data_IF_652723866279
#
_entry.id   IF_652723866279
#
_cell.length_a   1.000
_cell.length_b   1.000
_cell.length_c   1.000
_cell.angle_alpha   90.00
_cell.angle_beta   90.00
_cell.angle_gamma   90.00
#
_symmetry.space_group_name_H-M   'P 1'
#
loop_
_entity.id
_entity.type
_entity.pdbx_description
1 polymer ?
#
# COMPACT_ATOMS: atom_id res chain seq x y z
N UNK A 1 51.55 -44.30 21.95
CA UNK A 1 50.29 -44.00 22.22
C UNK A 1 48.88 -44.50 21.33
N UNK A 2 47.96 -45.31 21.79
CA UNK A 2 47.51 -45.96 21.63
C UNK A 2 46.59 -45.77 19.65
N UNK A 3 46.39 -46.41 18.83
CA UNK A 3 46.12 -45.85 17.83
C UNK A 3 44.19 -45.61 17.41
N UNK A 4 43.15 -46.11 18.39
CA UNK A 4 42.40 -45.47 19.30
C UNK A 4 41.95 -44.12 19.48
N UNK A 5 42.77 -43.87 20.09
CA UNK A 5 43.06 -42.40 20.75
C UNK A 5 43.14 -41.23 20.19
N UNK A 6 43.99 -41.63 18.44
CA UNK A 6 44.06 -40.47 17.73
C UNK A 6 42.48 -40.81 16.15
N UNK A 7 42.18 -41.75 16.14
CA UNK A 7 41.02 -41.70 15.56
C UNK A 7 40.02 -41.17 16.60
N UNK A 8 39.85 -41.18 17.48
CA UNK A 8 38.45 -40.80 18.69
C UNK A 8 38.68 -38.98 18.51
N UNK A 9 39.87 -38.66 18.29
CA UNK A 9 40.34 -37.26 18.48
C UNK A 9 40.08 -36.46 16.97
N UNK A 10 40.08 -37.21 16.00
CA UNK A 10 39.97 -36.85 14.59
C UNK A 10 38.40 -36.77 14.59
N UNK A 11 37.48 -37.64 15.15
CA UNK A 11 36.04 -37.93 14.84
C UNK A 11 35.59 -36.52 15.37
N UNK A 12 36.26 -36.51 17.07
CA UNK A 12 35.62 -35.62 17.76
C UNK A 12 35.96 -34.20 17.05
N UNK A 13 36.66 -33.76 16.54
CA UNK A 13 37.68 -32.52 15.20
C UNK A 13 35.98 -32.13 14.55
N UNK A 14 36.12 -33.18 13.53
CA UNK A 14 35.15 -33.26 12.52
C UNK A 14 33.60 -33.11 12.75
N UNK A 15 33.55 -34.00 14.31
CA UNK A 15 32.06 -33.59 14.15
C UNK A 15 31.65 -31.85 14.99
N UNK A 16 32.80 -31.83 15.87
CA UNK A 16 32.56 -30.27 16.39
C UNK A 16 32.26 -29.15 15.26
N UNK A 17 32.83 -29.25 14.37
CA UNK A 17 33.04 -28.46 12.82
C UNK A 17 31.50 -28.39 12.10
N UNK A 18 30.59 -29.93 11.98
CA UNK A 18 29.54 -29.97 11.14
C UNK A 18 28.46 -29.54 11.41
N UNK A 19 27.99 -28.43 13.23
CA UNK A 19 27.17 -28.36 13.61
C UNK A 19 26.49 -26.67 13.47
N UNK A 20 27.26 -25.86 12.10
CA UNK A 20 27.08 -24.78 12.15
C UNK A 20 26.58 -24.31 10.90
N UNK A 21 25.67 -25.36 9.85
CA UNK A 21 25.15 -25.01 8.92
C UNK A 21 23.37 -25.12 9.10
N UNK A 22 23.17 -24.22 9.93
CA UNK A 22 21.24 -24.31 10.03
C UNK A 22 21.01 -22.63 10.17
N UNK A 23 21.15 -21.43 10.48
CA UNK A 23 20.81 -20.38 10.44
C UNK A 23 21.24 -19.49 9.55
N UNK A 24 19.98 -19.27 8.40
CA UNK A 24 20.12 -18.60 6.99
C UNK A 24 20.33 -16.97 7.48
N UNK A 25 21.52 -16.69 6.67
CA UNK A 25 22.13 -15.27 6.77
C UNK A 25 22.66 -15.52 4.90
N UNK A 26 21.32 -14.43 4.10
CA UNK A 26 21.42 -14.08 3.15
C UNK A 26 22.78 -13.21 3.04
N UNK A 27 23.84 -13.72 2.40
CA UNK A 27 25.09 -13.07 2.29
C UNK A 27 26.18 -14.00 2.14
N UNK A 28 26.66 -14.16 0.33
CA UNK A 28 27.92 -14.02 -0.39
C UNK A 28 27.70 -15.09 -1.50
N UNK A 29 27.71 -14.43 -2.14
CA UNK A 29 27.70 -14.88 -3.74
C UNK A 29 28.95 -14.95 -3.79
N UNK A 30 30.17 -15.68 -3.71
CA UNK A 30 31.67 -15.33 -4.38
C UNK A 30 31.54 -15.46 -5.81
N UNK A 31 32.08 -15.37 -6.47
CA UNK A 31 32.48 -15.65 -7.64
C UNK A 31 33.84 -14.73 -8.33
N UNK A 32 35.21 -15.18 -8.04
CA UNK A 32 36.54 -14.60 -8.93
C UNK A 32 36.24 -14.43 -10.01
N UNK A 33 36.20 -13.44 -10.93
CA UNK A 33 36.73 -12.93 -12.59
C UNK A 33 37.20 -11.92 -12.53
N UNK A 34 37.97 -11.05 -12.40
CA UNK A 34 38.42 -9.21 -13.18
C UNK A 34 37.36 -9.50 -14.44
N UNK A 35 36.19 -8.72 -13.99
CA UNK A 35 35.55 -7.91 -15.27
C UNK A 35 35.74 -6.15 -14.79
N UNK A 36 36.60 -5.61 -15.37
CA UNK A 36 36.48 -4.11 -15.03
C UNK A 36 35.27 -3.93 -16.04
N UNK A 37 34.52 -2.95 -15.45
CA UNK A 37 33.20 -2.56 -16.24
C UNK A 37 31.58 -3.29 -15.48
N UNK A 38 32.16 -3.81 -14.70
CA UNK A 38 30.96 -4.53 -13.23
C UNK A 38 30.14 -3.44 -13.42
N UNK A 39 28.82 -3.02 -13.19
CA UNK A 39 28.11 -2.26 -12.91
C UNK A 39 26.63 -2.96 -12.35
N UNK A 40 26.33 -3.06 -10.87
CA UNK A 40 25.40 -3.59 -10.57
C UNK A 40 24.26 -1.97 -10.17
N UNK A 41 23.35 -1.77 -10.59
CA UNK A 41 22.01 -1.11 -10.21
C UNK A 41 21.22 -1.31 -9.03
N UNK A 42 21.09 -0.81 -7.98
CA UNK A 42 19.89 -1.30 -7.49
C UNK A 42 18.52 -0.76 -7.79
N UNK A 43 17.45 -1.69 -8.27
CA UNK A 43 16.20 -1.12 -8.59
C UNK A 43 15.45 -0.26 -7.42
N UNK A 44 14.45 0.46 -8.06
CA UNK A 44 13.98 1.51 -6.76
C UNK A 44 12.33 0.60 -6.63
N UNK A 45 11.65 1.37 -5.67
CA UNK A 45 10.45 1.64 -5.74
C UNK A 45 9.95 2.76 -5.50
N UNK A 46 9.01 3.56 -6.32
CA UNK A 46 8.45 4.60 -6.62
C UNK A 46 6.99 4.79 -6.55
N UNK A 47 6.25 5.61 -6.47
CA UNK A 47 5.04 5.80 -6.74
C UNK A 47 4.36 7.60 -6.74
N UNK A 48 3.89 7.98 -7.42
CA UNK A 48 3.27 9.47 -7.56
C UNK A 48 1.36 9.16 -7.92
N UNK A 49 1.25 10.43 -7.19
CA UNK A 49 -0.36 10.57 -8.00
C UNK A 49 -0.44 11.87 -8.85
N UNK A 50 -1.38 11.99 -9.42
CA UNK A 50 -1.96 13.43 -10.38
C UNK A 50 -2.45 14.31 -9.52
N UNK A 51 -2.59 14.39 -8.28
CA UNK A 51 -2.60 15.39 -7.78
C UNK A 51 -1.65 16.95 -7.71
N UNK A 52 -2.00 17.82 -7.59
CA UNK A 52 -0.78 18.83 -7.25
C UNK A 52 -0.64 18.78 -5.54
N UNK A 53 1.09 18.94 -5.34
CA UNK A 53 1.44 19.11 -4.40
C UNK A 53 0.29 19.49 -3.23
N UNK A 54 -0.16 18.85 -1.99
CA UNK A 54 -0.87 19.46 -1.17
C UNK A 54 -2.30 20.26 -1.67
N UNK A 55 -2.60 19.41 -2.72
CA UNK A 55 -4.15 19.71 -3.35
C UNK A 55 -5.04 18.49 -2.51
N UNK A 56 -6.45 18.96 -2.06
CA UNK A 56 -7.14 18.11 -1.36
C UNK A 56 -8.12 17.48 -2.41
N UNK A 57 -8.22 15.95 -1.96
CA UNK A 57 -9.11 15.30 -3.12
C UNK A 57 -10.74 15.55 -3.13
N UNK A 58 -11.13 16.35 -1.63
CA UNK A 58 -12.16 16.79 -1.19
C UNK A 58 -12.34 17.95 -0.30
N UNK A 59 -13.09 18.55 -0.40
CA UNK A 59 -13.95 19.60 0.94
C UNK A 59 -15.44 19.84 0.35
N UNK A 60 -15.79 18.76 1.41
CA UNK A 60 -17.46 19.09 1.32
C UNK A 60 -18.24 19.24 2.38
N UNK A 61 -18.16 20.94 2.61
CA UNK A 61 -19.23 21.98 3.70
C UNK A 61 -20.57 21.42 3.10
N UNK A 62 -21.53 21.62 4.52
CA UNK A 62 -22.96 21.70 4.25
C UNK A 62 -23.39 20.27 3.65
N UNK A 63 -22.76 18.95 3.50
CA UNK A 63 -23.53 18.03 3.22
C UNK A 63 -24.91 17.29 4.37
N UNK A 64 -25.92 17.19 3.42
CA UNK A 64 -27.08 16.54 4.59
C UNK A 64 -26.97 14.96 4.10
N UNK A 65 -27.96 14.65 5.03
CA UNK A 65 -27.95 12.84 5.16
C UNK A 65 -27.79 12.40 4.19
N UNK A 66 -27.55 11.14 3.39
CA UNK A 66 -27.52 10.57 2.07
C UNK A 66 -26.71 10.86 1.06
N UNK A 67 -26.35 12.47 1.30
CA UNK A 67 -25.75 13.24 0.74
C UNK A 67 -23.93 12.12 0.05
N UNK A 68 -24.27 11.68 -1.32
CA UNK A 68 -22.94 11.26 -1.82
C UNK A 68 -22.19 12.17 -2.72
N UNK A 69 -20.81 12.14 -2.79
CA UNK A 69 -19.65 12.75 -3.53
C UNK A 69 -18.96 11.87 -4.24
N UNK A 70 -18.31 11.95 -5.41
CA UNK A 70 -17.40 10.92 -6.31
C UNK A 70 -15.98 11.95 -6.69
N UNK A 71 -14.63 10.90 -6.40
CA UNK A 71 -13.78 12.29 -6.89
C UNK A 71 -12.92 11.03 -7.15
N UNK A 72 -11.82 11.26 -8.10
CA UNK A 72 -10.72 10.46 -8.77
C UNK A 72 -9.38 10.70 -8.92
N UNK A 73 -8.67 9.76 -8.99
CA UNK A 73 -7.29 9.75 -8.91
C UNK A 73 -7.03 8.59 -9.70
N UNK A 74 -5.64 9.41 -10.63
CA UNK A 74 -4.98 8.20 -11.29
C UNK A 74 -3.31 7.95 -10.43
N UNK A 75 -2.80 6.84 -9.94
CA UNK A 75 -1.68 6.54 -9.47
C UNK A 75 -0.55 5.82 -10.00
N UNK A 76 0.29 6.35 -10.14
CA UNK A 76 1.30 5.59 -11.21
C UNK A 76 2.07 5.50 -10.37
N UNK A 77 2.98 4.04 -10.64
CA UNK A 77 4.26 3.62 -10.11
C UNK A 77 5.88 3.49 -11.01
N UNK A 78 6.27 4.54 -10.81
CA UNK A 78 7.83 4.64 -11.26
C UNK A 78 8.87 4.08 -10.91
N UNK A 79 8.64 2.98 -9.89
CA UNK A 79 9.80 2.17 -9.23
C UNK A 79 9.65 1.26 -10.70
N UNK A 80 11.77 0.51 -10.31
CA UNK A 80 11.91 -0.34 -11.04
C UNK A 80 12.34 -1.62 -10.80
N UNK A 81 11.48 -2.05 -9.83
CA UNK A 81 11.67 -3.56 -9.39
C UNK A 81 10.02 -2.86 -9.19
N UNK A 82 9.21 -4.56 -9.08
CA UNK A 82 7.78 -5.24 -8.81
C UNK A 82 7.64 -4.86 -7.23
N UNK A 83 6.45 -3.95 -7.53
CA UNK A 83 5.77 -4.12 -5.49
C UNK A 83 4.60 -4.45 -5.37
N UNK A 84 4.41 -5.06 -4.21
CA UNK A 84 2.53 -4.94 -3.49
C UNK A 84 2.60 -3.59 -3.16
N UNK A 85 1.21 -2.76 -3.85
CA UNK A 85 1.10 -1.35 -3.25
C UNK A 85 -0.61 -1.72 -2.49
N UNK A 86 -0.24 -0.97 -0.91
CA UNK A 86 -1.83 -1.05 -0.63
C UNK A 86 -2.05 0.55 -0.19
N UNK A 87 -3.62 0.48 -0.09
CA UNK A 87 -3.40 1.38 -0.05
C UNK A 87 -4.65 1.86 1.25
N UNK A 88 -4.36 2.57 2.33
CA UNK A 88 -4.93 2.99 3.68
C UNK A 88 -5.43 4.43 3.82
N UNK A 89 -5.47 4.51 5.22
CA UNK A 89 -5.79 6.08 5.76
C UNK A 89 -4.82 6.25 7.20
N UNK A 90 -3.63 7.13 6.51
CA UNK A 90 -2.63 7.43 7.52
C UNK A 90 -3.02 8.22 9.04
N UNK A 91 -4.64 8.58 9.20
CA UNK A 91 -4.60 9.71 10.43
C UNK A 91 -5.72 8.75 10.68
N UNK A 92 -5.90 9.67 12.04
CA UNK A 92 -6.84 9.12 13.20
C UNK A 92 -8.17 10.40 12.81
N UNK A 93 -9.49 10.05 12.57
CA UNK A 93 -10.61 10.71 12.81
C UNK A 93 -11.08 10.54 13.70
N UNK A 94 -12.19 12.13 13.72
CA UNK A 94 -13.15 12.29 14.75
C UNK A 94 -14.47 12.13 14.63
N UNK A 95 -14.89 12.01 13.68
CA UNK A 95 -16.50 11.18 13.36
C UNK A 95 -16.18 10.26 12.28
N UNK A 96 -15.59 9.50 11.91
CA UNK A 96 -15.53 8.95 10.55
C UNK A 96 -16.52 7.59 10.51
N UNK A 97 -16.73 7.31 11.69
CA UNK A 97 -18.31 6.28 11.78
C UNK A 97 -19.71 7.17 10.97
N UNK A 98 -19.53 8.36 10.74
CA UNK A 98 -20.76 9.22 10.34
C UNK A 98 -20.63 9.21 9.07
N UNK A 99 -19.62 8.81 8.21
CA UNK A 99 -19.31 8.42 6.85
C UNK A 99 -19.22 7.33 6.03
N UNK A 100 -19.93 7.08 5.33
CA UNK A 100 -19.76 5.75 4.43
C UNK A 100 -18.34 6.36 3.06
N UNK A 101 -17.43 5.17 2.87
CA UNK A 101 -16.43 5.11 2.04
C UNK A 101 -16.94 4.23 1.13
N UNK A 102 -16.93 4.08 0.16
CA UNK A 102 -16.50 3.16 -1.26
C UNK A 102 -14.94 3.24 -2.11
N UNK A 103 -14.52 2.55 -2.56
CA UNK A 103 -13.35 3.06 -2.94
C UNK A 103 -13.31 2.08 -4.08
N UNK A 104 -13.30 2.19 -5.25
CA UNK A 104 -13.42 1.36 -6.60
C UNK A 104 -11.78 1.75 -7.28
N UNK A 105 -11.50 0.72 -7.90
CA UNK A 105 -10.45 0.38 -9.24
C UNK A 105 -10.42 0.58 -9.97
N UNK A 106 -10.25 1.26 -11.32
CA UNK A 106 -10.38 1.26 -12.47
C UNK A 106 -9.48 1.91 -13.56
N UNK A 107 -10.30 2.45 -14.42
CA UNK A 107 -9.36 3.04 -15.65
C UNK A 107 -9.88 3.69 -16.29
N UNK A 108 -9.46 4.86 -17.34
CA UNK A 108 -10.06 5.40 -18.01
C UNK A 108 -10.90 6.93 -17.84
N UNK A 109 -9.93 7.37 -16.79
CA UNK A 109 -9.99 8.48 -16.19
C UNK A 109 -9.57 9.63 -17.50
N UNK A 110 -10.13 10.67 -17.63
CA UNK A 110 -9.80 11.51 -18.86
C UNK A 110 -9.78 12.83 -18.59
N UNK A 111 -10.66 13.26 -17.24
CA UNK A 111 -10.70 14.61 -16.81
C UNK A 111 -9.60 14.75 -15.95
N UNK A 112 -9.07 16.58 -15.53
CA UNK A 112 -8.31 16.94 -14.22
C UNK A 112 -8.57 16.47 -13.02
N UNK A 113 -7.58 16.17 -12.68
CA UNK A 113 -7.85 15.86 -11.01
C UNK A 113 -8.88 17.15 -10.44
N UNK A 114 -10.06 16.67 -9.80
CA UNK A 114 -10.34 15.61 -8.77
C UNK A 114 -11.63 14.71 -9.43
N UNK A 115 -11.49 14.70 -10.99
CA UNK A 115 -12.55 14.53 -11.80
C UNK A 115 -12.97 13.35 -12.26
N UNK A 116 -14.01 12.48 -11.81
CA UNK A 116 -13.96 10.87 -12.59
C UNK A 116 -14.63 10.91 -13.74
N UNK A 117 -14.11 12.11 -14.64
CA UNK A 117 -15.37 11.79 -15.88
C UNK A 117 -14.11 10.89 -16.90
N UNK A 118 -14.55 9.94 -17.56
CA UNK A 118 -14.31 8.70 -18.36
C UNK A 118 -13.85 7.18 -17.20
N UNK A 119 -14.23 7.50 -16.11
CA UNK A 119 -13.45 6.74 -14.78
C UNK A 119 -14.62 5.24 -15.67
N UNK A 120 -14.25 4.06 -15.77
CA UNK A 120 -14.31 2.66 -15.84
C UNK A 120 -14.00 1.93 -14.38
N UNK A 121 -14.87 1.72 -13.82
CA UNK A 121 -14.81 0.71 -12.36
C UNK A 121 -14.64 -0.45 -13.28
N UNK A 122 -13.62 -1.08 -12.27
CA UNK A 122 -13.48 -2.83 -12.79
C UNK A 122 -13.13 -3.69 -11.56
N UNK A 123 -13.16 -2.86 -10.26
CA UNK A 123 -13.42 -3.69 -8.78
C UNK A 123 -13.38 -3.03 -7.36
N UNK A 124 -14.28 -3.11 -6.77
CA UNK A 124 -14.53 -2.76 -5.23
C UNK A 124 -13.51 -2.98 -4.53
N UNK A 125 -12.79 -2.40 -4.47
CA UNK A 125 -11.89 -2.83 -2.87
C UNK A 125 -11.93 -2.18 -1.76
N UNK A 126 -13.17 -1.18 -1.19
CA UNK A 126 -13.45 -0.99 -0.17
C UNK A 126 -14.64 -0.39 -0.16
N UNK A 127 -16.01 -1.09 0.74
CA UNK A 127 -17.04 -0.43 1.33
C UNK A 127 -17.07 -0.69 2.44
N UNK A 128 -17.17 0.33 3.07
CA UNK A 128 -17.25 0.37 4.71
C UNK A 128 -17.56 1.89 4.92
N UNK A 129 -17.41 2.04 6.97
CA UNK A 129 -17.30 3.22 7.34
C UNK A 129 -15.65 4.16 6.61
N UNK A 130 -15.50 5.46 6.70
CA UNK A 130 -14.33 5.82 6.78
C UNK A 130 -13.40 5.88 7.84
N UNK A 131 -13.80 5.47 9.26
CA UNK A 131 -13.25 5.02 10.22
C UNK A 131 -12.81 3.17 10.22
N UNK A 132 -13.54 2.68 9.24
CA UNK A 132 -13.09 1.00 8.94
C UNK A 132 -11.59 0.76 8.25
N UNK A 133 -11.69 1.54 7.31
CA UNK A 133 -10.33 1.69 6.64
C UNK A 133 -8.82 1.78 7.17
N UNK A 134 -8.11 0.71 7.18
CA UNK A 134 -6.63 0.54 7.76
C UNK A 134 -5.87 1.76 7.93
N UNK A 135 -5.34 1.94 8.78
CA UNK A 135 -4.34 2.90 9.19
C UNK A 135 -2.82 2.78 8.49
N UNK A 136 -2.54 1.44 8.20
CA UNK A 136 -0.99 1.51 7.89
C UNK A 136 -1.18 0.34 6.99
N UNK A 137 0.01 -0.05 6.39
CA UNK A 137 0.42 -0.88 5.39
C UNK A 137 -0.36 -2.01 5.30
N UNK A 138 0.25 -3.07 6.68
CA UNK A 138 -0.65 -3.84 7.09
C UNK A 138 -2.47 -4.45 7.01
N UNK A 139 -2.85 -3.12 7.11
CA UNK A 139 -4.02 -3.18 6.95
C UNK A 139 -4.84 -2.42 6.11
N UNK A 140 -3.81 -2.05 5.19
CA UNK A 140 -4.25 -1.72 3.79
C UNK A 140 -5.22 -2.48 3.15
N UNK A 141 -5.70 -1.90 2.22
CA UNK A 141 -6.77 -3.00 1.02
C UNK A 141 -5.28 -3.04 -0.28
N UNK A 142 -5.35 -4.07 -1.07
CA UNK A 142 -4.98 -4.19 -2.22
C UNK A 142 -5.24 -3.17 -3.29
N UNK A 143 -4.40 -2.26 -3.31
CA UNK A 143 -4.53 -1.28 -4.76
C UNK A 143 -4.57 -1.81 -6.06
N UNK A 144 -3.90 -2.62 -6.42
CA UNK A 144 -4.06 -3.67 -7.68
C UNK A 144 -4.72 -4.75 -7.88
N UNK A 145 -4.44 -5.96 -6.93
CA UNK A 145 -5.15 -6.84 -7.11
C UNK A 145 -3.49 -8.03 -7.73
N UNK A 146 -2.53 -7.18 -7.80
CA UNK A 146 -1.20 -7.68 -8.74
C UNK A 146 0.14 -6.89 -7.98
N UNK A 147 0.96 -7.63 -8.84
CA UNK A 147 1.83 -6.69 -8.49
C UNK A 147 2.48 -5.30 -9.34
N UNK A 148 2.81 -4.20 -8.90
CA UNK A 148 3.04 -3.06 -9.74
C UNK A 148 4.31 -3.35 -10.57
N UNK A 149 4.55 -2.75 -12.01
CA UNK A 149 5.51 -3.01 -12.27
C UNK A 149 5.78 -1.55 -12.82
N UNK A 150 7.29 -1.14 -13.40
CA UNK A 150 7.14 -0.21 -14.37
C UNK A 150 6.09 0.56 -15.05
N UNK A 151 5.94 2.15 -14.62
CA UNK A 151 4.66 2.62 -15.86
C UNK A 151 3.37 2.11 -15.85
N UNK A 152 2.93 1.01 -14.90
CA UNK A 152 1.51 0.71 -14.49
C UNK A 152 0.73 1.69 -13.72
N UNK A 153 -0.27 2.03 -13.76
CA UNK A 153 -1.13 2.80 -13.17
C UNK A 153 -2.62 2.32 -12.94
N UNK A 154 -3.07 3.01 -11.62
CA UNK A 154 -4.80 3.07 -11.33
C UNK A 154 -5.33 3.71 -11.22
N UNK A 155 -6.76 3.66 -12.18
CA UNK A 155 -7.42 4.59 -11.39
C UNK A 155 -8.27 4.41 -10.57
N UNK A 156 -8.37 5.70 -9.33
CA UNK A 156 -9.49 4.82 -8.12
C UNK A 156 -10.51 5.92 -8.22
N UNK A 157 -11.12 5.37 -7.83
CA UNK A 157 -13.13 6.07 -7.78
C UNK A 157 -12.91 6.21 -5.94
N UNK A 158 -13.36 7.03 -5.39
CA UNK A 158 -13.75 7.09 -4.26
C UNK A 158 -14.84 7.91 -4.07
N UNK A 159 -16.10 7.37 -3.51
CA UNK A 159 -17.95 7.69 -2.88
C UNK A 159 -17.52 7.88 -1.72
N UNK A 160 -17.59 9.43 -0.89
CA UNK A 160 -17.95 9.30 0.25
C UNK A 160 -19.46 10.10 0.64
N UNK A 161 -20.18 9.49 1.61
CA UNK A 161 -21.41 9.56 1.66
C UNK A 161 -21.46 9.77 3.00
N UNK A 162 -22.62 10.88 3.01
CA UNK A 162 -22.88 10.95 4.82
C UNK A 162 -23.58 9.97 5.10
N UNK A 163 -23.15 8.95 6.24
CA UNK A 163 -24.72 8.03 6.66
C UNK A 163 -26.10 8.85 7.25
N UNK A 164 -26.93 8.20 6.30
CA UNK A 164 -28.43 8.66 6.75
C UNK A 164 -28.52 7.89 8.12
N UNK A 165 -29.14 8.68 9.10
CA UNK A 165 -29.87 8.12 10.04
C UNK A 165 -30.71 8.29 9.97
N UNK A 166 -32.29 7.57 9.85
CA UNK A 166 -33.29 8.21 10.00
C UNK A 166 -34.14 8.45 11.45
N UNK A 167 -33.33 8.35 12.48
CA UNK A 167 -33.62 8.90 13.27
C UNK A 167 -33.92 10.57 13.56
N UNK A 168 -35.13 11.18 14.15
CA UNK A 168 -35.69 12.43 14.17
C UNK A 168 -34.35 13.29 15.15
N UNK A 169 -33.89 14.45 14.29
CA UNK A 169 -32.86 15.39 15.07
C UNK A 169 -31.48 14.59 15.33
N UNK A 170 -31.10 13.73 14.80
CA UNK A 170 -29.32 13.28 14.86
C UNK A 170 -28.92 13.95 14.52
N UNK A 171 -29.05 14.76 13.36
CA UNK A 171 -28.41 16.00 12.44
C UNK A 171 -28.93 17.25 13.13
N UNK A 172 -28.72 17.50 14.17
CA UNK A 172 -29.03 18.87 14.96
C UNK A 172 -27.84 19.66 15.23
N UNK A 173 -26.72 18.98 14.78
CA UNK A 173 -24.86 19.71 15.25
C UNK A 173 -24.23 18.79 14.14
N UNK A 174 -23.38 20.49 13.74
CA UNK A 174 -22.58 19.84 12.33
C UNK A 174 -21.42 18.87 13.35
N UNK A 175 -21.24 17.86 11.92
CA UNK A 175 -20.52 16.45 12.22
C UNK A 175 -19.52 16.34 11.28
N UNK A 176 -18.29 16.38 11.80
CA UNK A 176 -16.85 16.90 10.44
C UNK A 176 -16.15 15.13 10.99
N UNK A 177 -15.92 15.04 9.75
CA UNK A 177 -14.56 13.49 9.83
C UNK A 177 -13.24 13.48 10.46
N UNK A 178 -13.27 15.84 10.05
CA UNK A 178 -11.55 15.93 10.51
C UNK A 178 -11.02 16.09 8.99
N UNK A 179 -9.91 16.70 9.23
CA UNK A 179 -8.61 16.10 7.92
C UNK A 179 -7.91 15.04 8.27
N UNK A 180 -7.88 14.66 7.16
CA UNK A 180 -7.12 13.05 6.58
C UNK A 180 -6.80 12.86 5.41
N UNK A 181 -5.86 11.90 5.27
CA UNK A 181 -5.29 11.80 3.80
C UNK A 181 -5.14 10.05 3.74
N UNK A 182 -5.52 10.13 2.25
CA UNK A 182 -4.87 8.41 1.87
C UNK A 182 -3.99 8.13 1.69
N UNK A 183 -3.40 6.78 1.25
CA UNK A 183 -2.15 6.47 1.63
C UNK A 183 -2.00 5.59 0.31
N UNK A 184 -1.21 5.59 -0.44
CA UNK A 184 -0.43 4.31 -1.16
C UNK A 184 0.94 4.09 -1.10
N UNK A 185 1.40 3.18 -0.40
CA UNK A 185 2.67 2.35 0.02
C UNK A 185 2.89 1.33 -0.86
N UNK A 186 4.69 1.70 -1.32
CA UNK A 186 4.10 0.63 -2.38
C UNK A 186 5.65 -0.31 -1.24
N UNK A 187 5.65 -1.50 -1.37
CA UNK A 187 6.65 -2.62 -0.98
C UNK A 187 7.13 -3.56 -1.48
N UNK A 188 8.57 -3.74 -1.91
CA UNK A 188 8.78 -5.14 -3.08
C UNK A 188 9.71 -5.78 -1.66
N UNK A 189 9.37 -7.36 -1.77
CA UNK A 189 10.09 -8.13 -0.93
C UNK A 189 11.14 -9.11 -1.51
#
# INVERSE_FOLDING_TARGET
>A
MPRSRKILLTTLVVGATSTVAGMGVFAAFTATTDNPNNSIASGTVAISDNDATNTSMYVLPNQGPGSSTQRCIRVTYGGTLPATVKLYRSNTLTNGTAFNLQIERGSGVTGAFPSCTGFTSAATIYTGTLAGLGTGYAGGVDARGAAWNQTDFVDYRFTVTVVDDPTPNTHSSTVSSGVHAFTWEAQNN
#
